data_IF_271499420398
#
_entry.id   IF_271499420398
#
_cell.length_a   1.000
_cell.length_b   1.000
_cell.length_c   1.000
_cell.angle_alpha   90.00
_cell.angle_beta   90.00
_cell.angle_gamma   90.00
#
_symmetry.space_group_name_H-M   'P 1'
#
loop_
_entity.id
_entity.type
_entity.pdbx_description
1 polymer ?
#
# COMPACT_ATOMS: atom_id res chain seq x y z
N UNK A 1 2.14 3.18 -15.15
CA UNK A 1 1.42 2.47 -14.32
C UNK A 1 -0.26 2.94 -14.24
N UNK A 2 -0.77 2.01 -14.34
CA UNK A 2 -2.34 2.44 -14.54
C UNK A 2 -2.99 3.21 -13.25
N UNK A 3 -3.61 4.10 -13.41
CA UNK A 3 -4.47 4.83 -11.94
C UNK A 3 -5.21 3.73 -10.98
N UNK A 4 -5.50 3.05 -11.11
CA UNK A 4 -6.49 1.67 -10.78
C UNK A 4 -6.44 0.15 -11.48
N UNK A 5 -5.97 -0.63 -10.72
CA UNK A 5 -6.08 -2.00 -11.69
C UNK A 5 -5.96 -3.02 -10.72
N UNK A 6 -6.36 -4.03 -10.87
CA UNK A 6 -6.31 -5.30 -10.35
C UNK A 6 -4.95 -6.17 -10.57
N UNK A 7 -4.30 -6.67 -9.27
CA UNK A 7 -4.10 -8.20 -9.70
C UNK A 7 -4.67 -8.92 -9.19
N UNK A 8 -4.38 -10.22 -9.78
CA UNK A 8 -5.42 -11.34 -9.87
C UNK A 8 -4.28 -12.42 -9.56
N UNK A 9 -5.13 -13.55 -8.86
CA UNK A 9 -3.79 -15.15 -8.27
C UNK A 9 -4.67 -16.28 -8.31
N UNK A 10 -5.04 -17.53 -8.89
CA UNK A 10 -5.37 -18.50 -8.48
C UNK A 10 -4.75 -19.18 -7.88
N UNK A 11 -5.62 -19.23 -6.53
CA UNK A 11 -5.65 -19.72 -5.00
C UNK A 11 -5.36 -21.38 -5.23
N UNK A 12 -6.21 -21.62 -5.57
CA UNK A 12 -5.77 -22.85 -5.70
C UNK A 12 -4.72 -23.83 -6.81
N UNK A 13 -4.13 -23.32 -7.46
CA UNK A 13 -2.62 -23.03 -7.91
C UNK A 13 -1.99 -22.77 -7.16
N UNK A 14 -1.84 -21.41 -6.49
CA UNK A 14 -0.66 -21.17 -5.34
C UNK A 14 -0.85 -22.80 -3.91
N UNK A 15 -1.93 -23.20 -3.30
CA UNK A 15 -2.62 -24.14 -2.59
C UNK A 15 -1.64 -24.98 -3.25
N UNK A 16 -1.89 -25.80 -4.13
CA UNK A 16 -1.13 -26.51 -5.03
C UNK A 16 0.11 -26.91 -5.29
N UNK A 17 1.05 -25.63 -5.27
CA UNK A 17 2.30 -25.21 -5.55
C UNK A 17 3.03 -25.07 -4.21
N UNK A 18 2.04 -24.51 -3.11
CA UNK A 18 2.90 -24.81 -1.81
C UNK A 18 2.41 -26.11 -1.05
N UNK A 19 1.78 -26.72 -1.75
CA UNK A 19 1.14 -28.04 -0.93
C UNK A 19 0.29 -27.81 0.67
N UNK A 20 -0.54 -26.69 0.53
CA UNK A 20 -1.37 -26.39 1.42
C UNK A 20 -2.81 -26.25 1.34
N UNK A 21 -3.79 -25.66 1.96
CA UNK A 21 -5.09 -25.25 1.34
C UNK A 21 -5.32 -23.82 0.66
N UNK A 22 -6.51 -23.92 -0.05
CA UNK A 22 -6.64 -22.30 -0.34
C UNK A 22 -6.73 -21.39 0.51
N UNK A 23 -7.65 -22.36 2.04
CA UNK A 23 -7.90 -21.42 3.00
C UNK A 23 -6.44 -20.79 3.49
N UNK A 24 -5.55 -22.03 3.73
CA UNK A 24 -4.11 -21.11 4.12
C UNK A 24 -3.92 -20.19 3.77
N UNK A 25 -3.21 -20.24 1.74
CA UNK A 25 -3.15 -19.08 1.20
C UNK A 25 -4.15 -17.74 1.40
N UNK A 26 -5.23 -18.06 1.55
CA UNK A 26 -6.23 -16.59 1.53
C UNK A 26 -5.67 -15.98 3.23
N UNK A 27 -5.59 -16.78 4.09
CA UNK A 27 -5.07 -16.48 5.44
C UNK A 27 -3.86 -15.78 5.26
N UNK A 28 -3.25 -16.44 4.45
CA UNK A 28 -1.42 -15.86 4.74
C UNK A 28 -1.47 -14.70 3.58
N UNK A 29 -2.57 -14.87 2.50
CA UNK A 29 -2.10 -13.14 1.46
C UNK A 29 -3.24 -12.14 2.10
N UNK A 30 -4.15 -12.05 2.56
CA UNK A 30 -4.83 -11.25 3.88
C UNK A 30 -4.05 -10.90 4.79
N UNK A 31 -2.71 -11.15 5.37
CA UNK A 31 -2.16 -10.68 6.43
C UNK A 31 -1.26 -9.42 5.88
N UNK A 32 -1.20 -8.18 6.07
CA UNK A 32 -0.65 -7.02 5.52
C UNK A 32 0.92 -7.28 6.39
N UNK A 33 1.52 -7.67 7.00
CA UNK A 33 2.53 -8.06 7.38
C UNK A 33 3.36 -9.27 6.20
N UNK A 34 3.00 -10.18 6.07
CA UNK A 34 3.39 -11.18 4.97
C UNK A 34 3.11 -10.74 3.49
N UNK A 35 1.99 -10.23 3.00
CA UNK A 35 1.85 -9.95 1.41
C UNK A 35 2.47 -8.60 1.24
N UNK A 36 2.74 -7.92 1.67
CA UNK A 36 3.34 -6.76 1.53
C UNK A 36 4.59 -6.93 0.50
N UNK A 37 5.29 -7.72 1.08
CA UNK A 37 6.44 -7.81 0.19
C UNK A 37 6.38 -8.80 -1.25
N UNK A 38 5.49 -9.61 -1.47
CA UNK A 38 5.04 -10.16 -2.59
C UNK A 38 4.28 -9.59 -3.56
N UNK A 39 3.62 -7.98 -3.13
CA UNK A 39 2.64 -7.42 -3.47
C UNK A 39 4.00 -6.06 -4.28
N UNK A 40 4.87 -6.33 -3.65
CA UNK A 40 5.72 -5.28 -4.21
C UNK A 40 6.70 -5.66 -4.93
N UNK A 41 6.87 -7.10 -5.12
CA UNK A 41 7.98 -8.18 -6.24
C UNK A 41 6.78 -8.16 -7.33
N UNK A 42 5.18 -8.12 -7.53
CA UNK A 42 4.74 -8.59 -8.56
C UNK A 42 4.75 -7.50 -9.00
N UNK A 43 4.07 -6.38 -8.45
CA UNK A 43 3.95 -4.44 -8.91
C UNK A 43 5.59 -4.21 -9.69
N UNK A 44 6.52 -4.37 -9.57
CA UNK A 44 7.98 -4.32 -10.31
C UNK A 44 7.85 -5.28 -10.83
N UNK A 45 7.58 -7.02 -11.18
CA UNK A 45 7.35 -7.51 -12.06
C UNK A 45 6.50 -6.99 -13.58
N UNK A 46 5.53 -6.72 -12.75
CA UNK A 46 4.13 -6.51 -13.96
C UNK A 46 4.49 -4.98 -14.64
N UNK A 47 5.74 -4.07 -14.28
CA UNK A 47 5.60 -2.57 -14.63
C UNK A 47 7.11 -2.03 -15.12
N UNK A 48 7.48 -2.75 -16.70
CA UNK A 48 8.96 -2.67 -16.94
C UNK A 48 9.29 -1.20 -16.65
N UNK A 49 10.87 -1.53 -16.25
CA UNK A 49 11.71 -0.95 -15.33
C UNK A 49 11.52 -0.34 -13.94
N UNK A 50 10.46 -0.83 -13.44
CA UNK A 50 10.10 -0.37 -11.64
C UNK A 50 11.35 -0.94 -11.16
N UNK A 51 11.86 -0.85 -10.22
CA UNK A 51 13.05 -1.37 -9.43
C UNK A 51 12.44 -1.38 -8.34
N UNK A 52 12.51 -2.20 -7.09
CA UNK A 52 12.90 -2.67 -5.65
C UNK A 52 13.73 -1.64 -4.97
N UNK A 53 13.10 -0.97 -3.94
CA UNK A 53 14.41 -0.14 -3.20
C UNK A 53 15.59 -0.76 -2.68
N UNK A 54 16.90 -0.55 -2.55
CA UNK A 54 18.06 -1.66 -2.11
C UNK A 54 17.67 -2.29 -1.14
N UNK A 55 17.41 -1.64 -0.26
CA UNK A 55 17.23 -2.41 1.06
C UNK A 55 16.00 -2.49 1.94
N UNK A 56 15.56 -3.25 2.77
CA UNK A 56 14.28 -3.29 4.02
C UNK A 56 14.60 -2.11 5.01
N UNK A 57 14.08 -0.93 4.73
CA UNK A 57 14.68 0.42 5.67
C UNK A 57 14.75 1.23 4.77
N UNK A 58 14.59 1.50 3.70
CA UNK A 58 14.74 2.27 2.35
C UNK A 58 13.81 3.29 2.94
N UNK A 59 13.74 4.56 2.20
CA UNK A 59 12.73 5.89 2.47
C UNK A 59 11.50 5.30 1.54
N UNK A 60 11.57 4.11 0.63
CA UNK A 60 10.46 4.13 -0.10
C UNK A 60 10.58 2.28 -0.54
N UNK A 61 10.03 1.56 -1.31
CA UNK A 61 9.82 0.21 -1.46
C UNK A 61 9.84 0.16 -3.20
N UNK A 62 9.32 1.26 -3.88
CA UNK A 62 9.80 0.87 -5.39
C UNK A 62 10.18 2.68 -6.35
N UNK A 63 10.79 2.21 -6.71
CA UNK A 63 11.29 3.13 -7.94
C UNK A 63 10.97 2.99 -9.73
N UNK A 64 10.55 4.39 -9.95
CA UNK A 64 9.90 4.26 -11.03
C UNK A 64 11.08 4.69 -12.20
N UNK A 65 11.02 4.15 -13.79
CA UNK A 65 12.00 4.53 -14.29
C UNK A 65 12.20 6.26 -14.48
N UNK A 66 11.27 7.04 -14.12
CA UNK A 66 11.32 8.65 -13.98
C UNK A 66 11.93 8.97 -12.98
N UNK A 67 12.35 8.11 -11.73
CA UNK A 67 13.12 8.52 -10.28
C UNK A 67 12.11 8.26 -9.52
N UNK A 68 10.83 8.69 -9.52
CA UNK A 68 9.78 8.56 -8.85
C UNK A 68 10.20 7.60 -7.72
N UNK A 69 9.87 8.18 -6.55
CA UNK A 69 10.04 6.67 -5.52
C UNK A 69 8.22 6.54 -4.40
N UNK A 70 8.00 5.05 -4.39
CA UNK A 70 6.68 5.16 -4.31
C UNK A 70 6.83 3.98 -2.69
N UNK A 71 6.11 4.34 -1.62
CA UNK A 71 5.44 3.87 -0.99
C UNK A 71 4.52 2.67 -1.16
N UNK A 72 4.47 1.19 -0.94
CA UNK A 72 3.75 0.51 -1.09
C UNK A 72 2.91 0.00 -0.25
N UNK A 73 1.69 -0.14 0.17
CA UNK A 73 0.81 -0.11 1.59
C UNK A 73 -0.13 -1.36 1.33
N UNK A 74 -0.50 -1.99 1.97
CA UNK A 74 -1.36 -2.99 2.01
C UNK A 74 -2.54 -2.06 3.03
N UNK A 75 -4.30 -2.08 2.31
CA UNK A 75 -5.41 -1.79 2.98
C UNK A 75 -5.76 -3.50 3.71
N UNK A 76 -5.84 -3.37 5.11
CA UNK A 76 -6.22 -4.60 5.74
C UNK A 76 -8.13 -4.16 5.82
N UNK A 77 -8.24 -4.96 6.54
CA UNK A 77 -9.92 -5.09 7.23
C UNK A 77 -9.66 -3.55 8.12
N UNK A 78 -8.72 -3.49 8.82
CA UNK A 78 -8.50 -2.73 9.75
C UNK A 78 -7.78 -1.10 9.56
N UNK A 79 -7.98 -0.96 8.01
CA UNK A 79 -7.99 0.05 7.39
C UNK A 79 -6.36 0.39 6.62
N UNK A 80 -6.02 1.34 6.52
CA UNK A 80 -4.66 1.54 6.38
C UNK A 80 -4.31 2.40 6.85
N UNK A 81 -2.55 2.92 7.33
CA UNK A 81 -2.06 4.00 7.57
C UNK A 81 -1.27 4.32 6.34
N UNK A 82 -0.66 5.67 6.68
CA UNK A 82 -0.02 6.67 5.69
C UNK A 82 1.36 6.80 6.78
N UNK A 83 1.30 6.87 7.74
CA UNK A 83 2.09 7.21 8.73
C UNK A 83 3.74 5.99 8.31
N UNK A 84 4.61 7.07 8.74
CA UNK A 84 6.25 5.69 8.41
C UNK A 84 6.31 4.78 9.50
N UNK A 85 6.68 3.92 9.18
CA UNK A 85 6.37 2.36 9.70
C UNK A 85 6.99 2.05 10.80
N UNK A 86 7.65 3.02 10.76
CA UNK A 86 8.44 3.21 12.90
C UNK A 86 7.52 3.54 13.53
N UNK A 87 6.40 3.93 13.18
CA UNK A 87 5.36 4.83 14.17
C UNK A 87 4.36 4.04 14.27
N UNK A 88 4.10 3.09 13.77
CA UNK A 88 2.82 1.86 13.84
C UNK A 88 3.09 0.96 14.99
N UNK A 89 2.21 1.01 15.80
CA UNK A 89 2.52 0.14 16.84
C UNK A 89 2.01 0.77 18.57
N UNK A 90 1.86 -0.40 19.20
CA UNK A 90 1.58 0.02 20.67
C UNK A 90 2.34 0.72 21.52
N UNK A 91 2.28 2.51 22.38
CA UNK A 91 3.19 2.84 22.86
C UNK A 91 3.73 4.19 21.91
N UNK A 92 3.66 4.29 20.97
CA UNK A 92 4.16 4.91 19.89
C UNK A 92 3.26 6.22 19.78
N UNK A 93 3.85 7.70 19.64
CA UNK A 93 3.24 8.83 19.37
C UNK A 93 3.48 9.42 17.91
N UNK A 94 2.31 9.69 17.25
CA UNK A 94 1.92 10.04 15.71
C UNK A 94 3.43 11.25 16.22
N UNK A 95 4.51 11.60 15.27
CA UNK A 95 5.32 12.71 14.87
C UNK A 95 4.68 13.17 13.86
N UNK A 96 4.17 14.37 13.20
CA UNK A 96 4.16 15.14 12.37
C UNK A 96 5.02 15.46 11.50
N UNK A 97 6.37 15.98 11.99
CA UNK A 97 7.18 16.22 11.24
C UNK A 97 7.92 15.05 10.64
N UNK A 98 8.03 13.81 11.35
CA UNK A 98 8.78 12.87 10.63
C UNK A 98 7.74 12.25 9.80
N UNK A 99 6.23 12.48 9.39
CA UNK A 99 5.15 12.36 8.70
C UNK A 99 5.46 13.26 7.66
N UNK A 100 5.53 14.63 7.55
CA UNK A 100 6.04 15.98 6.63
C UNK A 100 7.00 14.93 5.71
N UNK A 101 8.29 14.64 6.35
CA UNK A 101 9.39 14.35 5.73
C UNK A 101 9.33 13.46 5.44
N UNK A 102 9.07 12.28 5.85
CA UNK A 102 8.55 11.28 4.93
C UNK A 102 8.01 11.49 3.04
N UNK A 103 6.50 12.37 3.60
CA UNK A 103 6.18 12.57 2.41
C UNK A 103 6.73 13.21 1.23
N UNK A 104 7.24 14.12 1.63
CA UNK A 104 8.28 14.97 0.60
C UNK A 104 9.05 13.87 0.03
N UNK A 105 9.53 12.71 0.36
CA UNK A 105 10.42 12.12 0.11
C UNK A 105 9.84 11.23 -0.83
N UNK A 106 8.61 10.91 -1.41
CA UNK A 106 8.13 10.00 -2.15
C UNK A 106 6.88 10.63 -3.46
N UNK A 107 6.66 10.24 -4.60
CA UNK A 107 5.69 10.60 -5.50
C UNK A 107 4.88 10.16 -4.87
N UNK A 108 4.18 9.04 -4.17
CA UNK A 108 3.30 8.88 -3.93
C UNK A 108 3.41 7.48 -2.96
N UNK A 109 1.61 6.84 -2.94
CA UNK A 109 1.55 5.53 -2.33
C UNK A 109 0.90 4.31 -2.91
N UNK A 110 1.18 3.43 -3.51
CA UNK A 110 0.45 2.26 -4.30
C UNK A 110 -0.31 1.70 -3.03
N UNK A 111 -1.47 1.68 -3.36
CA UNK A 111 -2.14 0.56 -2.09
C UNK A 111 -3.19 -0.43 -3.03
N UNK A 112 -2.77 -1.36 -2.28
CA UNK A 112 -3.86 -2.64 -2.60
C UNK A 112 -4.55 -3.44 -1.32
N UNK A 113 -5.75 -3.12 -1.76
CA UNK A 113 -6.95 -3.82 -1.05
C UNK A 113 -6.55 -5.23 -0.69
N UNK A 114 -5.78 -5.71 -0.30
CA UNK A 114 -5.53 -7.16 0.25
C UNK A 114 -6.82 -7.76 0.92
N UNK A 115 -7.94 -6.69 1.33
CA UNK A 115 -9.47 -8.20 1.48
C UNK A 115 -9.61 -8.77 0.55
N UNK A 116 -9.57 -8.23 -0.47
CA UNK A 116 -10.68 -9.20 -1.78
C UNK A 116 -9.57 -9.73 -2.71
N UNK A 117 -8.56 -10.36 -2.06
CA UNK A 117 -7.92 -11.47 -2.49
C UNK A 117 -9.07 -13.08 -2.69
N UNK A 118 -9.02 -13.07 -3.72
CA UNK A 118 -7.89 -13.75 -5.03
C UNK A 118 -8.43 -12.46 -5.75
N UNK A 119 -8.32 -11.09 -6.22
CA UNK A 119 -8.55 -10.21 -6.46
C UNK A 119 -8.39 -8.98 -5.89
N UNK A 120 -7.14 -8.02 -5.88
CA UNK A 120 -7.04 -7.12 -5.14
C UNK A 120 -6.86 -5.85 -6.28
N UNK A 121 -7.80 -4.79 -5.61
CA UNK A 121 -7.70 -3.76 -6.63
C UNK A 121 -6.51 -2.84 -5.71
N UNK A 122 -5.48 -2.41 -6.79
CA UNK A 122 -4.78 -1.62 -6.65
C UNK A 122 -5.15 -0.27 -6.86
N UNK A 123 -4.62 0.71 -6.08
CA UNK A 123 -4.93 2.41 -6.38
C UNK A 123 -3.05 2.86 -6.10
N UNK A 124 -3.33 3.72 -6.76
CA UNK A 124 -2.10 4.59 -7.07
C UNK A 124 -1.90 5.81 -6.29
N UNK A 125 -1.78 6.51 -5.49
CA UNK A 125 -2.37 7.79 -4.78
C UNK A 125 -0.85 8.54 -4.85
N UNK A 126 -1.27 9.48 -5.80
CA UNK A 126 -0.11 10.70 -5.26
C UNK A 126 -0.01 11.19 -4.09
N UNK A 127 1.27 11.68 -3.40
CA UNK A 127 1.33 12.34 -2.33
C UNK A 127 -0.06 13.79 -2.48
N UNK A 128 0.32 14.53 -2.77
CA UNK A 128 -0.33 15.85 -2.93
C UNK A 128 -2.08 15.47 -1.89
N UNK A 129 -2.87 13.94 -2.62
CA UNK A 129 -4.01 13.52 -2.18
C UNK A 129 -3.60 13.64 -0.65
N UNK A 130 -2.69 12.88 -0.42
CA UNK A 130 -2.54 12.58 1.08
C UNK A 130 -2.30 13.70 2.14
N UNK A 131 -1.39 14.76 1.31
CA UNK A 131 -1.14 15.87 2.41
C UNK A 131 -2.52 16.68 1.96
N UNK A 132 -3.69 16.59 1.18
CA UNK A 132 -4.80 17.48 1.57
C UNK A 132 -5.49 16.61 2.17
N UNK A 133 -5.74 14.86 2.21
CA UNK A 133 -6.56 14.75 3.26
C UNK A 133 -5.94 15.27 4.32
N UNK A 134 -4.57 14.31 4.90
CA UNK A 134 -4.17 15.25 6.30
C UNK A 134 -4.39 16.64 6.65
N UNK A 135 -4.43 17.57 5.78
CA UNK A 135 -4.88 18.95 6.04
C UNK A 135 -6.10 19.30 6.44
N UNK A 136 -7.46 18.30 5.54
CA UNK A 136 -8.33 18.48 5.67
C UNK A 136 -8.85 17.70 6.73
N UNK A 137 -8.14 16.98 7.55
CA UNK A 137 -8.89 16.09 8.58
C UNK A 137 -9.41 14.77 8.21
N UNK A 138 -9.31 14.43 6.86
CA UNK A 138 -10.21 13.43 6.39
C UNK A 138 -9.39 11.90 6.88
N UNK A 139 -8.25 12.39 7.28
CA UNK A 139 -7.46 11.24 7.70
C UNK A 139 -7.73 11.04 9.41
N UNK A 140 -7.40 9.78 10.65
CA UNK A 140 -7.66 10.06 11.62
C UNK A 140 -6.49 10.78 12.23
N UNK A 141 -6.35 10.85 13.39
CA UNK A 141 -5.07 11.24 14.44
C UNK A 141 -3.96 11.04 13.86
N UNK A 142 -3.56 9.44 13.75
CA UNK A 142 -2.46 8.43 13.52
C UNK A 142 -2.70 8.73 11.91
N UNK A 143 -3.02 9.49 11.12
CA UNK A 143 -2.61 9.20 9.73
C UNK A 143 -3.39 8.34 9.26
N UNK A 144 -4.38 7.33 10.08
CA UNK A 144 -5.27 6.37 9.47
C UNK A 144 -6.53 6.48 8.95
N UNK A 145 -6.84 5.67 7.70
CA UNK A 145 -8.18 5.49 7.30
C UNK A 145 -8.62 3.92 7.61
N UNK A 146 -9.90 4.03 7.97
CA UNK A 146 -10.87 2.81 7.25
C UNK A 146 -11.18 2.23 6.37
N UNK A 147 -10.97 1.13 5.76
CA UNK A 147 -11.26 0.48 4.62
C UNK A 147 -12.26 0.53 4.07
N UNK A 148 -13.41 0.97 4.29
CA UNK A 148 -15.18 1.37 3.98
C UNK A 148 -14.74 3.06 3.71
N UNK A 149 -14.06 3.54 4.39
CA UNK A 149 -13.88 5.00 4.42
C UNK A 149 -13.34 5.56 3.11
N UNK A 150 -12.17 4.58 2.89
CA UNK A 150 -10.83 4.72 1.52
C UNK A 150 -11.61 4.33 0.44
N UNK A 151 -12.16 2.90 0.32
CA UNK A 151 -13.02 2.79 -0.66
C UNK A 151 -14.12 3.67 -1.24
N UNK A 152 -15.29 4.43 -0.27
CA UNK A 152 -16.47 4.83 -0.72
C UNK A 152 -16.09 6.37 -1.43
N UNK A 153 -15.15 6.85 -0.01
CA UNK A 153 -14.49 8.81 -0.22
C UNK A 153 -13.43 8.49 -1.04
N UNK A 154 -12.12 8.14 -0.47
CA UNK A 154 -10.91 8.62 -0.82
C UNK A 154 -10.43 8.21 -2.18
N UNK A 155 -10.58 7.00 -2.49
CA UNK A 155 -10.77 6.20 -3.38
C UNK A 155 -11.40 6.91 -4.77
N UNK A 156 -12.51 7.87 -4.52
CA UNK A 156 -12.81 8.33 -5.69
C UNK A 156 -12.38 9.56 -5.91
N UNK A 157 -11.88 10.75 -4.83
CA UNK A 157 -11.27 11.53 -4.60
C UNK A 157 -9.95 11.91 -4.88
N UNK A 158 -9.15 10.68 -5.79
CA UNK A 158 -7.52 10.52 -6.15
C UNK A 158 -7.70 11.37 -7.45
N UNK A 159 -6.59 12.54 -7.29
CA UNK A 159 -6.40 13.47 -8.34
C UNK A 159 -5.11 12.69 -8.78
N UNK A 160 -4.71 13.09 -10.20
CA UNK A 160 -3.67 12.85 -10.84
C UNK A 160 -3.72 13.97 -11.67
N UNK A 161 -3.08 14.79 -11.25
CA UNK A 161 -2.73 16.08 -12.32
C UNK A 161 -1.53 16.32 -12.59
#
# INVERSE_FOLDING_TARGET
MERRFQLRWDEEELARAFRVTPKDVREYLTDGRRVSFIIERRLMWENPGWKLAPSEGAGYDLLDPEGGMWEVRSITRQGVYFNPSNQVGSGRVFNEEGFQAKLSGIKGFILSDIVGFPVVDVFVVPVDNVLRWHRGRALGSNAKISRDKFLNILARDIRHE
#
